data_IF_937164837873
#
_entry.id   IF_937164837873
#
_cell.length_a   1.000
_cell.length_b   1.000
_cell.length_c   1.000
_cell.angle_alpha   90.00
_cell.angle_beta   90.00
_cell.angle_gamma   90.00
#
_symmetry.space_group_name_H-M   'P 1'
#
loop_
_entity.id
_entity.type
_entity.pdbx_description
1 polymer ?
#
# COMPACT_ATOMS: atom_id res chain seq x y z
N UNK A 1 5.50 -3.52 7.35
CA UNK A 1 5.65 -1.97 7.63
C UNK A 1 7.02 -1.51 6.89
N UNK A 2 8.15 -1.63 7.02
CA UNK A 2 9.34 -1.02 6.51
C UNK A 2 9.81 -1.46 4.84
N UNK A 3 9.82 -3.04 4.91
CA UNK A 3 9.75 -3.04 3.61
C UNK A 3 8.55 -3.29 2.54
N UNK A 4 7.39 -2.89 3.22
CA UNK A 4 6.37 -2.43 2.52
C UNK A 4 6.56 -1.20 1.89
N UNK A 5 6.46 -0.27 2.99
CA UNK A 5 6.75 0.91 2.79
C UNK A 5 7.90 1.47 1.29
N UNK A 6 9.25 0.97 1.70
CA UNK A 6 10.15 0.57 0.97
C UNK A 6 9.28 0.23 -0.89
N UNK A 7 8.70 -0.78 -0.85
CA UNK A 7 8.45 -0.85 -2.10
C UNK A 7 7.08 -0.44 -2.71
N UNK A 8 6.52 0.33 -1.90
CA UNK A 8 5.32 2.11 -2.42
C UNK A 8 6.05 3.38 -2.36
N UNK A 9 7.73 3.28 -2.11
CA UNK A 9 8.84 4.24 -2.45
C UNK A 9 9.31 4.04 -3.68
N UNK A 10 9.65 2.87 -4.19
CA UNK A 10 9.67 2.29 -5.24
C UNK A 10 8.60 2.30 -6.73
N UNK A 11 7.24 1.83 -6.04
CA UNK A 11 6.71 2.00 -7.05
C UNK A 11 6.00 3.81 -7.77
N UNK A 12 6.29 4.59 -6.28
CA UNK A 12 6.32 6.00 -6.59
C UNK A 12 7.14 6.22 -7.97
N UNK A 13 8.38 6.05 -7.48
CA UNK A 13 9.24 6.20 -8.41
C UNK A 13 9.30 5.50 -9.91
N UNK A 14 8.47 4.31 -9.90
CA UNK A 14 8.40 4.39 -11.40
C UNK A 14 7.39 4.66 -11.72
N UNK A 15 6.30 5.08 -10.92
CA UNK A 15 5.16 5.95 -11.42
C UNK A 15 5.41 6.71 -12.66
N UNK A 16 6.09 7.84 -11.41
CA UNK A 16 6.68 9.51 -12.36
C UNK A 16 7.75 8.92 -13.10
N UNK A 17 8.35 7.85 -13.61
CA UNK A 17 9.25 7.52 -14.51
C UNK A 17 8.24 7.00 -15.49
N UNK A 18 7.22 6.27 -15.47
CA UNK A 18 6.54 5.96 -16.46
C UNK A 18 5.43 7.29 -17.19
N UNK A 19 5.19 8.16 -16.31
CA UNK A 19 4.83 9.50 -16.61
C UNK A 19 5.64 10.37 -17.45
N UNK A 20 6.86 9.83 -17.32
CA UNK A 20 8.04 10.77 -18.17
C UNK A 20 7.87 10.55 -19.56
N UNK A 21 8.10 8.78 -19.08
CA UNK A 21 8.15 8.13 -20.42
C UNK A 21 7.02 8.27 -21.24
N UNK A 22 5.77 8.47 -20.85
CA UNK A 22 4.63 8.74 -21.94
C UNK A 22 4.35 10.56 -22.18
N UNK A 23 5.28 11.33 -21.56
CA UNK A 23 5.38 12.56 -21.90
C UNK A 23 6.50 12.66 -23.37
N UNK A 24 7.27 12.01 -23.35
CA UNK A 24 8.40 11.96 -24.18
C UNK A 24 9.66 12.79 -23.36
N UNK A 25 9.36 13.06 -22.34
CA UNK A 25 10.65 13.93 -21.48
C UNK A 25 11.92 13.36 -20.96
N UNK A 26 12.82 13.62 -20.64
CA UNK A 26 13.98 12.84 -20.23
C UNK A 26 13.31 12.48 -18.98
N UNK A 27 14.28 11.17 -18.12
CA UNK A 27 14.06 10.71 -16.87
C UNK A 27 14.25 11.82 -15.73
N UNK A 28 15.28 12.64 -16.49
CA UNK A 28 15.97 14.06 -15.22
C UNK A 28 15.05 15.23 -15.11
N UNK A 29 14.10 15.27 -16.30
CA UNK A 29 12.83 16.64 -16.20
C UNK A 29 12.34 16.22 -14.71
N UNK A 30 12.48 17.51 -13.80
CA UNK A 30 11.92 17.71 -13.31
C UNK A 30 12.22 16.50 -11.94
N UNK A 31 13.26 16.65 -11.10
CA UNK A 31 13.50 15.18 -10.53
C UNK A 31 12.99 15.12 -8.88
N UNK A 32 12.64 16.53 -9.04
CA UNK A 32 11.94 16.56 -7.78
C UNK A 32 10.00 15.96 -7.43
N UNK A 33 9.52 15.97 -8.66
CA UNK A 33 8.50 15.37 -8.79
C UNK A 33 8.60 13.52 -8.59
N UNK A 34 9.93 13.15 -8.63
CA UNK A 34 9.84 11.91 -8.05
C UNK A 34 9.75 11.82 -6.48
N UNK A 35 10.22 12.59 -5.73
CA UNK A 35 10.45 12.90 -4.71
C UNK A 35 8.91 13.16 -4.02
N UNK A 36 8.22 14.07 -4.75
CA UNK A 36 6.69 13.88 -4.45
C UNK A 36 5.93 12.76 -5.08
N UNK A 37 6.35 11.88 -6.05
CA UNK A 37 5.31 10.96 -6.51
C UNK A 37 5.57 9.83 -5.22
N UNK A 38 6.73 9.42 -5.33
CA UNK A 38 7.74 8.34 -3.96
C UNK A 38 6.91 9.00 -2.68
N UNK A 39 6.70 10.19 -2.17
CA UNK A 39 6.22 10.77 -0.77
C UNK A 39 4.57 10.63 -0.61
N UNK A 40 4.30 10.70 -1.88
CA UNK A 40 2.48 10.31 -1.89
C UNK A 40 2.26 8.84 -2.09
N UNK A 41 2.69 8.01 -2.77
CA UNK A 41 2.87 6.70 -2.93
C UNK A 41 3.19 5.81 -1.79
N UNK A 42 3.87 6.72 -0.86
CA UNK A 42 4.34 5.79 0.45
C UNK A 42 3.38 6.30 1.62
N UNK A 43 2.97 7.20 1.44
CA UNK A 43 1.64 7.88 2.42
C UNK A 43 0.53 7.38 1.87
N UNK A 44 0.43 6.52 0.65
CA UNK A 44 -0.61 5.91 0.26
C UNK A 44 -0.82 4.65 0.78
N UNK A 45 0.26 4.06 1.05
CA UNK A 45 0.72 2.79 1.39
C UNK A 45 0.72 2.47 3.04
N UNK A 46 1.08 3.55 3.73
CA UNK A 46 0.96 3.55 5.13
C UNK A 46 -0.49 3.57 5.62
N UNK A 47 -1.49 4.03 4.89
CA UNK A 47 -2.95 4.19 5.24
C UNK A 47 -3.60 2.91 4.42
N UNK A 48 -3.20 1.99 3.22
CA UNK A 48 -3.86 1.06 3.27
C UNK A 48 -3.12 0.07 3.83
N UNK A 49 -2.02 -0.45 4.24
CA UNK A 49 -1.20 -1.16 5.67
C UNK A 49 -2.51 -0.54 6.81
N UNK A 50 -2.50 0.13 6.75
CA UNK A 50 -3.33 0.38 8.16
C UNK A 50 -4.84 -0.03 8.15
N UNK A 51 -5.64 -0.01 6.75
CA UNK A 51 -6.65 -0.37 6.29
C UNK A 51 -6.85 -2.11 6.18
N UNK A 52 -6.22 -2.67 6.10
CA UNK A 52 -6.19 -3.71 5.71
C UNK A 52 -5.72 -4.45 6.82
N UNK A 53 -4.72 -4.24 7.84
CA UNK A 53 -4.84 -4.99 9.24
C UNK A 53 -6.24 -5.03 10.00
N UNK A 54 -6.73 -3.69 9.99
CA UNK A 54 -8.11 -3.22 10.53
C UNK A 54 -9.24 -4.40 9.94
N UNK A 55 -9.10 -4.81 8.64
CA UNK A 55 -10.06 -5.62 8.17
C UNK A 55 -9.63 -7.38 8.78
N UNK A 56 -8.35 -7.54 8.05
CA UNK A 56 -7.96 -8.51 8.82
C UNK A 56 -8.29 -9.10 10.65
N UNK A 57 -8.59 -8.23 11.48
CA UNK A 57 -8.61 -8.12 12.64
C UNK A 57 -10.06 -8.80 12.86
N UNK A 58 -10.74 -7.53 12.25
CA UNK A 58 -12.83 -7.70 11.92
C UNK A 58 -12.69 -9.21 11.35
N UNK A 59 -12.22 -9.64 10.88
CA UNK A 59 -12.10 -11.11 9.68
C UNK A 59 -11.88 -12.17 11.04
N UNK A 60 -10.94 -11.93 11.79
CA UNK A 60 -10.36 -12.89 12.46
C UNK A 60 -11.46 -13.35 13.85
N UNK A 61 -12.00 -12.16 14.31
CA UNK A 61 -13.02 -11.93 15.68
C UNK A 61 -14.19 -12.76 15.12
N UNK A 62 -14.35 -12.47 13.58
CA UNK A 62 -15.53 -13.17 13.28
C UNK A 62 -16.06 -14.68 12.96
N UNK A 63 -14.40 -15.28 12.75
CA UNK A 63 -13.39 -16.36 12.72
C UNK A 63 -13.94 -17.11 14.16
N UNK A 64 -13.51 -16.72 14.77
CA UNK A 64 -13.46 -16.82 16.75
C UNK A 64 -15.13 -17.25 16.81
N UNK A 65 -15.59 -16.04 16.72
CA UNK A 65 -17.09 -16.73 16.93
C UNK A 65 -17.57 -17.61 16.33
N UNK A 66 -17.37 -18.04 15.56
CA UNK A 66 -18.26 -18.79 14.42
C UNK A 66 -17.51 -20.05 14.78
N UNK A 67 -16.19 -20.19 15.21
CA UNK A 67 -15.59 -21.24 16.05
C UNK A 67 -16.24 -21.82 17.27
N UNK A 68 -16.47 -20.86 18.02
CA UNK A 68 -16.87 -20.89 19.41
C UNK A 68 -18.24 -21.17 19.24
N UNK A 69 -19.29 -20.92 18.38
CA UNK A 69 -20.33 -21.62 18.19
C UNK A 69 -20.74 -22.82 17.45
N UNK A 70 -19.71 -23.52 16.87
CA UNK A 70 -19.61 -24.66 16.42
C UNK A 70 -19.32 -25.46 17.51
N UNK A 71 -18.72 -25.36 18.35
CA UNK A 71 -18.21 -25.88 19.60
C UNK A 71 -19.15 -26.30 20.45
N UNK A 72 -20.21 -24.61 20.81
CA UNK A 72 -21.62 -25.13 21.43
C UNK A 72 -22.33 -26.12 21.01
N UNK A 73 -22.70 -26.31 19.86
CA UNK A 73 -23.45 -26.84 18.82
C UNK A 73 -22.72 -28.92 18.95
N UNK A 74 -21.88 -28.97 18.83
CA UNK A 74 -21.17 -30.26 19.33
C UNK A 74 -21.11 -30.32 20.49
#
# INVERSE_FOLDING_TARGET
MLSNLAGWALFGAFARAYQQALRNLSFTYAPMGYVYSTGAWVGFGYLFEKWVRNNDEIIEERLKKLKEQRQKTA
#
